data_IF_008818768152
#
_entry.id   IF_008818768152
#
_cell.length_a   1.000
_cell.length_b   1.000
_cell.length_c   1.000
_cell.angle_alpha   90.00
_cell.angle_beta   90.00
_cell.angle_gamma   90.00
#
_symmetry.space_group_name_H-M   'P 1'
#
loop_
_entity.id
_entity.type
_entity.pdbx_description
1 polymer ?
#
# COMPACT_ATOMS: atom_id res chain seq x y z
N UNK A 1 -40.61 -19.37 33.87
CA UNK A 1 -41.34 -20.25 32.63
C UNK A 1 -40.53 -21.33 32.08
N UNK A 2 -41.56 -22.35 31.90
CA UNK A 2 -41.85 -23.81 32.28
C UNK A 2 -40.68 -24.32 31.59
N UNK A 3 -40.30 -26.05 32.09
CA UNK A 3 -39.63 -26.73 31.54
C UNK A 3 -39.43 -27.13 30.26
N UNK A 4 -38.69 -27.61 29.50
CA UNK A 4 -39.10 -28.80 28.64
C UNK A 4 -37.32 -29.73 28.45
N UNK A 5 -37.67 -31.04 28.67
CA UNK A 5 -37.01 -32.09 28.54
C UNK A 5 -37.53 -32.50 27.10
N UNK A 6 -36.16 -32.75 26.35
CA UNK A 6 -36.64 -33.47 25.52
C UNK A 6 -35.63 -34.43 25.10
N UNK A 7 -36.22 -35.55 25.83
CA UNK A 7 -35.48 -36.85 25.66
C UNK A 7 -35.85 -37.21 24.35
N UNK A 8 -34.67 -37.14 23.75
CA UNK A 8 -35.01 -37.92 21.78
C UNK A 8 -33.96 -39.76 22.24
N UNK A 9 -35.35 -40.54 21.97
CA UNK A 9 -35.42 -41.77 21.90
C UNK A 9 -35.06 -42.20 20.36
N UNK A 10 -34.26 -42.69 20.19
CA UNK A 10 -33.48 -43.18 18.65
C UNK A 10 -33.42 -44.12 18.62
N UNK A 11 -34.90 -44.55 18.18
CA UNK A 11 -35.46 -46.27 18.11
C UNK A 11 -34.43 -46.63 16.52
N UNK A 12 -33.89 -47.74 16.93
CA UNK A 12 -33.28 -48.82 16.04
C UNK A 12 -34.32 -49.58 15.15
N UNK A 13 -33.74 -48.58 13.67
CA UNK A 13 -35.06 -49.40 12.55
C UNK A 13 -34.27 -50.70 12.44
N UNK A 14 -35.02 -51.56 12.93
CA UNK A 14 -34.67 -53.19 12.51
C UNK A 14 -35.93 -53.33 11.77
N UNK A 15 -35.55 -53.08 10.51
CA UNK A 15 -36.14 -54.02 9.01
C UNK A 15 -35.53 -54.75 8.25
N UNK A 16 -35.90 -55.46 7.79
CA UNK A 16 -35.62 -56.33 6.78
C UNK A 16 -34.41 -57.20 7.69
N UNK A 17 -34.47 -58.20 7.67
CA UNK A 17 -33.64 -59.62 8.33
C UNK A 17 -34.59 -60.78 7.15
N UNK A 18 -34.36 -61.27 5.86
CA UNK A 18 -34.75 -62.07 5.28
C UNK A 18 -33.72 -63.43 5.27
N UNK A 19 -34.24 -64.51 5.66
CA UNK A 19 -33.56 -65.62 6.14
C UNK A 19 -33.23 -66.16 4.57
N UNK A 20 -32.20 -66.21 3.87
CA UNK A 20 -31.54 -67.17 2.87
C UNK A 20 -29.88 -67.26 3.16
N UNK A 21 -29.28 -68.66 3.35
CA UNK A 21 -28.13 -68.80 3.45
C UNK A 21 -27.30 -68.28 2.74
N UNK A 22 -27.09 -66.82 2.83
CA UNK A 22 -25.70 -66.58 1.82
C UNK A 22 -24.57 -66.31 3.16
N UNK A 23 -23.37 -66.36 2.87
CA UNK A 23 -22.06 -65.98 3.33
C UNK A 23 -22.15 -64.83 2.81
N UNK A 24 -23.19 -63.80 3.70
CA UNK A 24 -22.43 -62.40 3.03
C UNK A 24 -22.00 -61.31 3.72
N UNK A 25 -20.60 -61.27 3.35
CA UNK A 25 -19.81 -60.70 3.68
C UNK A 25 -20.13 -58.66 4.38
N UNK A 26 -20.34 -58.70 5.38
CA UNK A 26 -20.68 -57.84 6.41
C UNK A 26 -19.28 -56.71 6.23
N UNK A 27 -19.67 -56.15 5.60
CA UNK A 27 -18.39 -54.49 5.20
C UNK A 27 -18.67 -53.40 6.14
N UNK A 28 -18.19 -53.15 7.34
CA UNK A 28 -17.99 -52.28 8.68
C UNK A 28 -16.95 -51.07 7.78
N UNK A 29 -17.37 -49.73 7.53
CA UNK A 29 -16.61 -48.69 7.13
C UNK A 29 -16.76 -47.72 8.55
N UNK A 30 -15.46 -47.93 9.68
CA UNK A 30 -14.97 -46.60 10.18
C UNK A 30 -14.38 -45.44 9.94
N UNK A 31 -15.16 -44.59 10.63
CA UNK A 31 -14.53 -43.19 10.30
C UNK A 31 -13.68 -42.68 11.21
N UNK A 32 -13.00 -41.64 10.74
CA UNK A 32 -12.06 -40.51 11.99
C UNK A 32 -11.82 -39.03 11.54
N UNK A 33 -12.35 -38.34 12.30
CA UNK A 33 -12.22 -37.24 12.14
C UNK A 33 -10.60 -36.13 12.21
N UNK A 34 -10.18 -35.65 11.28
CA UNK A 34 -9.10 -34.74 10.76
C UNK A 34 -9.30 -33.41 10.81
N UNK A 35 -8.63 -32.53 11.67
CA UNK A 35 -8.12 -31.55 11.62
C UNK A 35 -7.09 -30.65 10.47
N UNK A 36 -7.47 -29.79 10.06
CA UNK A 36 -6.93 -29.15 9.20
C UNK A 36 -6.64 -27.40 9.25
N UNK A 37 -5.56 -26.77 9.61
CA UNK A 37 -5.42 -25.81 10.22
C UNK A 37 -4.91 -24.74 8.56
N UNK A 38 -5.27 -24.09 8.15
CA UNK A 38 -5.14 -22.64 7.03
C UNK A 38 -4.65 -21.67 7.75
N UNK A 39 -4.00 -20.90 7.41
CA UNK A 39 -4.00 -19.30 7.84
C UNK A 39 -3.62 -18.66 6.56
N UNK A 40 -4.73 -17.58 6.49
CA UNK A 40 -5.04 -16.94 5.11
C UNK A 40 -4.34 -15.02 5.74
N UNK A 41 -4.08 -14.62 5.11
CA UNK A 41 -3.92 -13.04 5.17
C UNK A 41 -4.64 -12.24 4.74
N UNK A 42 -5.03 -11.63 5.71
CA UNK A 42 -6.94 -10.35 5.24
C UNK A 42 -6.06 -9.07 5.78
N UNK A 43 -6.07 -8.16 4.27
CA UNK A 43 -5.98 -6.75 4.52
C UNK A 43 -6.76 -6.35 5.40
N UNK A 44 -6.27 -5.94 6.69
CA UNK A 44 -6.89 -4.83 7.82
C UNK A 44 -7.13 -2.83 7.40
N UNK A 45 -6.47 -2.87 6.36
CA UNK A 45 -6.30 -1.33 6.40
C UNK A 45 -5.28 -0.94 4.80
N UNK A 46 -5.45 0.05 4.82
CA UNK A 46 -4.70 0.76 3.52
C UNK A 46 -4.03 2.18 4.05
N UNK A 47 -2.75 2.62 3.55
CA UNK A 47 -2.48 3.42 3.58
C UNK A 47 -2.20 4.06 2.63
N UNK A 48 -2.48 5.56 1.90
CA UNK A 48 -1.93 6.18 1.10
C UNK A 48 -1.02 7.14 1.06
N UNK A 49 -0.43 7.01 0.55
CA UNK A 49 1.46 8.43 0.38
C UNK A 49 0.83 9.52 -0.58
N UNK A 50 0.80 10.55 -0.45
CA UNK A 50 1.15 11.53 -1.34
C UNK A 50 2.08 12.54 -1.64
N UNK A 51 2.75 13.14 -2.45
CA UNK A 51 3.52 14.11 -2.23
C UNK A 51 2.97 15.31 -2.88
N UNK A 52 3.15 16.18 -1.89
CA UNK A 52 2.23 17.39 -2.39
C UNK A 52 3.72 18.25 -2.88
N UNK A 53 3.33 18.99 -4.17
CA UNK A 53 4.57 20.15 -4.89
C UNK A 53 3.23 21.26 -4.71
N UNK A 54 4.13 22.07 -4.51
CA UNK A 54 3.67 23.90 -4.55
C UNK A 54 5.04 24.91 -4.80
N UNK A 55 4.49 25.45 -5.49
CA UNK A 55 5.65 26.43 -6.45
C UNK A 55 5.34 27.98 -5.31
N UNK A 56 6.24 28.64 -5.19
CA UNK A 56 6.70 29.62 -4.18
C UNK A 56 7.19 30.58 -5.29
N UNK A 57 6.64 31.83 -5.58
CA UNK A 57 6.43 33.47 -6.05
C UNK A 57 7.99 33.84 -5.82
N UNK A 58 8.60 34.11 -6.26
CA UNK A 58 10.27 34.98 -5.29
C UNK A 58 10.25 36.09 -6.46
N UNK A 59 10.64 37.36 -5.97
CA UNK A 59 10.92 38.71 -6.78
C UNK A 59 12.33 38.92 -6.15
N UNK A 60 13.16 39.33 -7.06
CA UNK A 60 14.73 40.01 -7.58
C UNK A 60 14.64 41.59 -7.68
N UNK A 61 15.03 42.29 -7.22
CA UNK A 61 15.43 43.67 -7.74
C UNK A 61 16.87 43.28 -7.88
N UNK A 62 17.68 43.49 -8.92
CA UNK A 62 19.06 43.36 -9.57
C UNK A 62 19.08 44.82 -10.14
N UNK A 63 20.60 45.42 -10.01
CA UNK A 63 20.82 46.53 -10.50
C UNK A 63 21.79 46.34 -11.73
N UNK A 64 21.55 47.09 -12.67
CA UNK A 64 21.92 46.38 -14.30
C UNK A 64 22.72 47.74 -14.28
N UNK A 65 23.94 47.76 -15.08
CA UNK A 65 24.49 48.95 -15.04
C UNK A 65 24.51 49.34 -17.14
N UNK A 66 24.32 50.26 -17.07
CA UNK A 66 24.85 50.67 -18.91
C UNK A 66 26.03 51.64 -18.94
N UNK A 67 26.88 51.48 -19.80
CA UNK A 67 27.93 52.36 -20.32
C UNK A 67 27.56 53.25 -21.44
N UNK A 68 27.59 54.15 -21.45
CA UNK A 68 27.41 55.47 -22.16
C UNK A 68 28.69 56.22 -22.48
N UNK A 69 28.93 56.91 -23.96
CA UNK A 69 29.86 57.31 -24.28
C UNK A 69 29.26 58.73 -24.66
N UNK A 70 29.38 59.76 -23.45
CA UNK A 70 29.06 60.93 -23.86
C UNK A 70 30.07 62.02 -24.19
N UNK A 71 29.22 62.53 -25.35
CA UNK A 71 30.56 64.02 -26.02
C UNK A 71 29.12 64.83 -26.10
N UNK A 72 29.98 65.98 -25.61
CA UNK A 72 29.57 67.57 -24.97
C UNK A 72 30.28 68.13 -25.87
N UNK A 73 29.42 68.87 -27.46
CA UNK A 73 30.37 69.94 -28.12
C UNK A 73 29.89 71.15 -27.55
N UNK A 74 31.17 71.46 -27.07
CA UNK A 74 31.04 73.43 -26.16
C UNK A 74 31.88 74.15 -27.25
N UNK A 75 30.89 75.16 -27.96
CA UNK A 75 30.89 76.40 -28.84
C UNK A 75 32.00 77.28 -27.85
N UNK A 76 33.45 77.57 -28.24
CA UNK A 76 33.77 78.17 -27.91
C UNK A 76 33.96 79.52 -29.04
N UNK A 77 32.37 80.44 -28.56
CA UNK A 77 32.27 81.77 -29.32
C UNK A 77 33.09 82.51 -29.62
N UNK A 78 33.47 83.29 -30.93
CA UNK A 78 33.45 84.06 -31.24
C UNK A 78 32.75 85.78 -30.83
N UNK A 79 32.82 86.70 -30.56
CA UNK A 79 32.22 87.92 -30.04
C UNK A 79 31.70 88.72 -30.80
N UNK A 80 30.41 87.42 -31.48
CA UNK A 80 29.37 88.49 -32.51
C UNK A 80 28.04 89.01 -31.78
N UNK A 81 27.58 89.70 -31.51
CA UNK A 81 26.45 90.21 -30.87
C UNK A 81 24.58 89.73 -31.63
N UNK A 82 24.66 88.84 -32.41
CA UNK A 82 23.67 89.32 -33.57
C UNK A 82 23.09 87.41 -33.04
N UNK A 83 23.88 86.72 -32.56
CA UNK A 83 23.40 85.13 -33.10
C UNK A 83 23.60 84.43 -31.52
N UNK A 84 22.48 84.90 -30.56
CA UNK A 84 22.22 83.80 -28.75
C UNK A 84 21.81 82.95 -28.95
N UNK A 85 22.13 81.72 -30.16
CA UNK A 85 21.56 80.58 -29.72
C UNK A 85 22.67 79.61 -29.04
N UNK A 86 23.21 79.37 -27.98
CA UNK A 86 24.28 78.55 -27.51
C UNK A 86 23.22 77.16 -27.20
N UNK A 87 23.08 76.38 -28.88
CA UNK A 87 22.13 75.21 -28.41
C UNK A 87 23.54 74.51 -27.65
N UNK A 88 23.69 73.72 -27.38
CA UNK A 88 24.84 72.65 -26.56
C UNK A 88 24.23 70.98 -26.96
N UNK A 89 25.15 70.88 -27.88
CA UNK A 89 25.08 69.59 -28.55
C UNK A 89 25.47 68.24 -27.59
N UNK A 90 25.01 67.27 -27.09
CA UNK A 90 24.90 66.49 -26.71
C UNK A 90 24.65 65.39 -28.03
N UNK A 91 25.99 64.38 -27.92
CA UNK A 91 25.73 62.78 -28.07
C UNK A 91 26.03 62.00 -27.09
N UNK A 92 25.19 60.48 -27.10
CA UNK A 92 25.15 59.62 -26.06
C UNK A 92 24.99 58.32 -27.25
N UNK A 93 26.17 57.65 -27.03
CA UNK A 93 26.42 56.21 -27.45
C UNK A 93 26.79 55.48 -26.62
N UNK A 94 25.69 54.32 -26.86
CA UNK A 94 25.29 52.86 -25.68
C UNK A 94 26.50 52.28 -26.19
N UNK A 95 27.90 51.47 -25.20
CA UNK A 95 28.66 51.07 -25.49
C UNK A 95 28.80 49.65 -24.52
N UNK A 96 28.15 49.05 -23.45
CA UNK A 96 27.89 47.87 -22.98
C UNK A 96 26.68 47.87 -21.70
N UNK A 97 26.15 46.76 -21.68
CA UNK A 97 24.66 46.77 -20.73
C UNK A 97 25.05 45.37 -19.93
N UNK A 98 24.92 45.31 -19.00
CA UNK A 98 25.05 44.58 -17.99
C UNK A 98 23.56 43.59 -18.60
N UNK A 99 23.44 42.21 -18.31
CA UNK A 99 22.70 41.45 -18.57
C UNK A 99 22.33 40.17 -17.28
N UNK A 100 21.35 39.46 -17.14
CA UNK A 100 20.82 38.87 -16.55
C UNK A 100 20.78 37.40 -16.82
N UNK A 101 21.32 36.61 -16.52
CA UNK A 101 20.85 35.14 -16.74
C UNK A 101 20.48 34.61 -15.38
N UNK A 102 19.31 33.66 -15.39
CA UNK A 102 19.09 33.21 -14.22
C UNK A 102 18.70 31.70 -14.40
N UNK A 103 19.39 30.83 -13.50
CA UNK A 103 18.95 28.93 -12.85
C UNK A 103 18.81 28.84 -12.12
N UNK A 104 17.48 27.88 -12.21
CA UNK A 104 16.94 27.04 -11.09
C UNK A 104 17.46 25.94 -11.13
N UNK A 105 18.16 24.88 -10.18
CA UNK A 105 18.62 23.29 -10.34
C UNK A 105 17.72 22.95 -8.80
N UNK A 106 17.38 21.94 -9.25
CA UNK A 106 16.70 20.49 -8.14
C UNK A 106 17.40 20.20 -7.53
N UNK A 107 17.40 20.21 -5.87
CA UNK A 107 17.99 19.84 -4.74
C UNK A 107 17.02 18.79 -4.01
N UNK A 108 17.63 17.50 -3.41
CA UNK A 108 17.07 16.76 -2.92
C UNK A 108 17.31 17.12 -1.21
N UNK A 109 15.87 17.14 -0.48
CA UNK A 109 15.46 17.79 0.78
C UNK A 109 15.69 17.23 1.42
N UNK A 110 14.70 15.55 1.76
CA UNK A 110 15.19 14.16 2.26
C UNK A 110 14.43 13.06 1.57
N UNK A 111 14.81 12.12 2.72
CA UNK A 111 14.96 10.61 1.57
C UNK A 111 13.92 10.01 2.75
N UNK A 112 13.02 9.17 2.32
CA UNK A 112 11.85 8.95 3.05
C UNK A 112 11.87 7.25 2.61
N UNK A 113 12.04 6.61 3.60
CA UNK A 113 11.60 4.73 3.52
C UNK A 113 10.24 4.40 4.39
N UNK A 114 10.16 3.51 3.70
CA UNK A 114 8.75 2.56 4.35
C UNK A 114 8.84 1.23 4.19
N UNK A 115 9.10 0.23 5.24
CA UNK A 115 9.05 -0.97 5.69
C UNK A 115 7.27 -1.46 6.57
N UNK A 116 7.46 -2.79 5.90
CA UNK A 116 6.48 -3.57 6.78
C UNK A 116 7.08 -4.27 7.60
N UNK A 117 6.54 -4.70 8.96
CA UNK A 117 7.15 -5.26 9.78
C UNK A 117 6.37 -6.60 10.18
N UNK A 118 6.82 -7.83 10.26
CA UNK A 118 5.78 -9.09 10.60
C UNK A 118 5.92 -9.20 11.71
N UNK A 119 5.02 -9.13 12.50
CA UNK A 119 5.19 -9.79 13.79
C UNK A 119 4.66 -11.12 13.94
N UNK A 120 5.13 -12.14 15.00
CA UNK A 120 4.56 -13.11 14.97
C UNK A 120 3.78 -13.35 16.30
N UNK A 121 2.08 -13.44 16.23
CA UNK A 121 1.56 -13.87 17.50
C UNK A 121 1.33 -15.22 17.32
N UNK A 122 1.11 -16.01 18.23
CA UNK A 122 0.48 -17.30 18.96
C UNK A 122 -0.82 -17.58 18.95
N UNK A 123 -1.92 -17.75 18.65
CA UNK A 123 -2.98 -18.61 19.09
C UNK A 123 -2.92 -19.75 19.32
N UNK A 124 -4.08 -20.55 20.70
CA UNK A 124 -3.82 -21.42 21.01
C UNK A 124 -5.09 -22.15 20.49
N UNK A 125 -5.56 -23.54 19.90
CA UNK A 125 -6.80 -23.79 19.83
C UNK A 125 -6.77 -25.54 19.95
N UNK A 126 -7.90 -25.80 20.70
CA UNK A 126 -8.16 -27.09 21.33
C UNK A 126 -9.00 -27.93 20.75
N UNK A 127 -9.30 -28.74 19.75
CA UNK A 127 -10.54 -29.75 19.64
C UNK A 127 -10.71 -30.69 19.79
N UNK A 128 -11.28 -31.37 19.82
CA UNK A 128 -11.64 -33.16 20.65
C UNK A 128 -12.01 -33.92 19.55
N UNK A 129 -11.39 -34.52 18.45
CA UNK A 129 -11.88 -35.88 17.72
C UNK A 129 -11.94 -36.59 17.79
N UNK A 130 -13.12 -37.24 16.79
CA UNK A 130 -14.04 -38.89 17.27
C UNK A 130 -12.91 -39.62 16.23
N UNK A 131 -13.19 -41.29 16.83
CA UNK A 131 -12.25 -42.05 15.57
C UNK A 131 -13.59 -43.32 16.33
N UNK A 132 -14.27 -43.50 15.42
CA UNK A 132 -14.83 -44.96 15.30
C UNK A 132 -14.07 -46.15 15.61
N UNK A 133 -14.39 -46.63 16.57
CA UNK A 133 -13.10 -48.51 16.79
C UNK A 133 -14.26 -49.28 17.28
N UNK A 134 -14.47 -50.43 15.88
CA UNK A 134 -15.43 -51.41 15.68
C UNK A 134 -15.03 -52.71 16.98
N UNK A 135 -16.07 -52.95 18.08
CA UNK A 135 -16.19 -53.69 19.32
C UNK A 135 -17.20 -55.11 18.76
N UNK A 136 -16.74 -56.29 18.25
CA UNK A 136 -17.62 -57.49 18.49
C UNK A 136 -17.89 -58.45 19.46
N UNK A 137 -19.17 -57.83 20.24
CA UNK A 137 -19.60 -58.90 21.04
C UNK A 137 -20.20 -59.96 20.42
N UNK A 138 -19.45 -61.51 20.39
CA UNK A 138 -20.26 -62.87 19.97
C UNK A 138 -21.24 -63.41 21.34
N UNK A 139 -22.18 -63.19 21.37
CA UNK A 139 -23.00 -64.51 22.48
C UNK A 139 -23.34 -66.00 21.72
N UNK A 140 -22.50 -66.84 22.81
CA UNK A 140 -22.46 -68.31 22.10
C UNK A 140 -20.95 -68.52 21.70
N UNK A 141 -21.08 -69.88 21.46
CA UNK A 141 -19.53 -70.58 21.29
C UNK A 141 -19.14 -70.12 19.51
N UNK A 142 -18.66 -69.04 19.24
CA UNK A 142 -18.15 -69.54 17.52
C UNK A 142 -16.67 -69.94 17.56
N UNK A 143 -17.13 -70.63 16.46
CA UNK A 143 -15.47 -71.01 15.68
C UNK A 143 -15.35 -70.05 14.91
N UNK A 144 -13.68 -69.34 15.88
CA UNK A 144 -13.59 -68.37 14.95
C UNK A 144 -12.42 -69.47 13.79
N UNK A 145 -12.55 -69.01 12.62
CA UNK A 145 -11.25 -69.72 11.94
C UNK A 145 -10.30 -68.34 11.13
N UNK A 146 -9.46 -68.67 12.26
CA UNK A 146 -8.42 -67.31 11.28
C UNK A 146 -7.87 -68.21 10.43
N UNK A 147 -7.23 -67.14 9.42
CA UNK A 147 -6.32 -67.41 8.00
C UNK A 147 -5.64 -66.55 7.34
#
# INVERSE_FOLDING_TARGET
MSNNLISTNKQMDTSNINTSEDKSNITLKLKEEQLDVVKEWITIGEVNIYRHTFSEEKNFTIPINREELIIEKKNLGSPNPKNNYTQEEIIRIPLSEEQIEFSKHKVNLEDISLYIDTLQNTQHIEETLKKEQLKIKVLGSPKISDN
#
